data_IF_616275646214
#
_entry.id   IF_616275646214
#
_cell.length_a   1.000
_cell.length_b   1.000
_cell.length_c   1.000
_cell.angle_alpha   90.00
_cell.angle_beta   90.00
_cell.angle_gamma   90.00
#
_symmetry.space_group_name_H-M   'P 1'
#
loop_
_entity.id
_entity.type
_entity.pdbx_description
1 polymer ?
#
# COMPACT_ATOMS: atom_id res chain seq x y z
N UNK A 1 23.28 6.55 -8.01
CA UNK A 1 22.76 7.68 -7.65
C UNK A 1 23.25 7.61 -6.32
N UNK A 2 23.97 8.13 -5.37
CA UNK A 2 24.68 7.58 -4.19
C UNK A 2 23.17 7.94 -3.05
N UNK A 3 23.19 7.44 -2.00
CA UNK A 3 21.41 7.19 -1.61
C UNK A 3 21.44 8.92 -0.89
N UNK A 4 22.66 9.33 -0.26
CA UNK A 4 22.52 10.50 0.21
C UNK A 4 22.18 12.23 -0.77
N UNK A 5 22.69 11.56 -2.12
CA UNK A 5 21.91 12.69 -2.90
C UNK A 5 20.53 12.73 -3.68
N UNK A 6 20.06 11.21 -3.50
CA UNK A 6 18.40 11.43 -3.15
C UNK A 6 18.20 11.66 -2.58
N UNK A 7 18.08 11.21 -1.51
CA UNK A 7 18.11 11.98 0.27
C UNK A 7 17.87 13.42 -0.05
N UNK A 8 19.10 14.43 -0.07
CA UNK A 8 18.99 15.54 -0.68
C UNK A 8 18.25 15.89 -1.42
N UNK A 9 18.29 15.37 -2.55
CA UNK A 9 17.66 16.38 -3.60
C UNK A 9 16.21 16.65 -3.23
N UNK A 10 15.47 15.25 -3.21
CA UNK A 10 14.34 15.43 -2.40
C UNK A 10 13.43 15.81 -1.21
N UNK A 11 14.40 16.09 -0.32
CA UNK A 11 14.22 16.94 0.90
C UNK A 11 14.33 18.36 1.06
N UNK A 12 15.57 18.83 0.02
CA UNK A 12 16.03 20.02 -0.06
C UNK A 12 14.91 20.78 -1.70
N UNK A 13 14.34 19.82 -2.12
CA UNK A 13 13.46 20.41 -3.58
C UNK A 13 12.93 21.81 -3.35
N UNK A 14 12.15 22.39 -2.14
CA UNK A 14 12.05 23.37 -2.36
C UNK A 14 13.36 24.63 -2.25
N UNK A 15 14.00 24.65 -1.15
CA UNK A 15 15.22 25.14 -1.19
C UNK A 15 16.13 25.44 -2.84
N UNK A 16 16.25 24.06 -3.41
CA UNK A 16 16.53 24.09 -4.89
C UNK A 16 15.74 25.05 -6.00
N UNK A 17 14.55 24.78 -5.90
CA UNK A 17 13.90 26.16 -6.60
C UNK A 17 14.15 27.09 -6.23
N UNK A 18 14.07 27.70 -5.08
CA UNK A 18 14.55 29.17 -4.92
C UNK A 18 15.65 28.98 -5.66
N UNK A 19 16.34 28.63 -5.57
CA UNK A 19 17.88 28.99 -5.81
C UNK A 19 17.70 29.14 -7.41
N UNK A 20 17.09 28.38 -8.02
CA UNK A 20 17.00 28.01 -9.49
C UNK A 20 16.25 29.12 -10.12
N UNK A 21 14.94 29.99 -9.24
CA UNK A 21 14.71 30.88 -9.09
C UNK A 21 15.75 32.29 -9.99
N UNK A 22 16.76 32.64 -8.34
CA UNK A 22 17.16 33.39 -7.96
C UNK A 22 18.19 33.06 -9.00
N UNK A 23 18.85 32.20 -9.63
CA UNK A 23 19.80 31.56 -11.01
C UNK A 23 19.47 32.02 -12.35
N UNK A 24 17.72 32.08 -12.28
CA UNK A 24 17.05 32.47 -13.32
C UNK A 24 17.18 33.93 -13.68
N UNK A 25 16.62 34.77 -12.51
CA UNK A 25 16.56 36.44 -12.91
C UNK A 25 18.48 36.69 -12.51
N UNK A 26 19.24 36.13 -12.34
CA UNK A 26 20.89 36.76 -12.57
C UNK A 26 21.10 36.71 -13.88
N UNK A 27 20.98 35.53 -14.28
CA UNK A 27 20.82 34.82 -16.12
C UNK A 27 20.26 35.91 -16.85
N UNK A 28 18.84 36.62 -16.47
CA UNK A 28 17.75 37.05 -17.04
C UNK A 28 18.27 38.76 -17.25
N UNK A 29 19.41 38.98 -16.05
CA UNK A 29 20.18 40.64 -16.29
C UNK A 29 20.96 39.93 -16.47
N UNK A 30 21.89 39.43 -16.33
CA UNK A 30 23.28 39.05 -17.24
C UNK A 30 24.11 38.99 -18.33
N UNK A 31 22.81 37.93 -19.11
CA UNK A 31 23.10 37.19 -20.31
C UNK A 31 21.93 37.52 -20.95
N UNK A 32 20.78 36.74 -21.37
CA UNK A 32 19.79 36.82 -21.80
C UNK A 32 18.37 36.05 -21.47
N UNK A 33 17.19 36.74 -21.33
CA UNK A 33 15.90 36.62 -20.59
C UNK A 33 15.29 35.19 -21.66
N UNK A 34 16.14 34.72 -22.63
CA UNK A 34 15.57 33.62 -23.69
C UNK A 34 16.40 32.75 -23.13
N UNK A 35 17.63 32.38 -22.34
CA UNK A 35 18.53 31.41 -21.56
C UNK A 35 17.70 31.39 -20.20
N UNK A 36 17.12 32.39 -19.07
CA UNK A 36 16.78 32.48 -18.18
C UNK A 36 15.44 31.69 -17.61
N UNK A 37 14.46 31.59 -18.95
CA UNK A 37 13.29 30.73 -18.84
C UNK A 37 13.55 29.43 -18.67
N UNK A 38 15.02 28.81 -18.68
CA UNK A 38 15.29 26.90 -18.61
C UNK A 38 15.34 26.64 -17.00
N UNK A 39 16.27 27.61 -16.64
CA UNK A 39 16.14 27.56 -14.48
C UNK A 39 14.36 27.58 -13.86
N UNK A 40 13.75 28.51 -14.74
CA UNK A 40 12.58 28.96 -14.23
C UNK A 40 11.93 27.31 -14.82
N UNK A 41 11.69 27.34 -15.45
CA UNK A 41 11.39 25.73 -16.00
C UNK A 41 11.67 24.64 -14.96
N UNK A 42 12.86 24.76 -14.39
CA UNK A 42 13.15 23.26 -14.07
C UNK A 42 12.95 23.67 -12.21
N UNK A 43 12.80 24.98 -12.04
CA UNK A 43 12.14 25.39 -10.45
C UNK A 43 11.05 25.13 -10.40
N UNK A 44 9.43 25.08 -11.41
CA UNK A 44 8.86 25.45 -11.89
C UNK A 44 8.61 23.32 -11.15
N UNK A 45 9.17 22.93 -12.29
CA UNK A 45 8.94 21.23 -12.26
C UNK A 45 9.58 20.61 -10.92
N UNK A 46 10.16 21.10 -10.58
CA UNK A 46 10.67 21.07 -8.98
C UNK A 46 9.59 20.90 -7.92
N UNK A 47 8.65 21.93 -7.95
CA UNK A 47 8.12 22.08 -7.05
C UNK A 47 6.44 21.23 -7.32
N UNK A 48 6.32 21.31 -8.67
CA UNK A 48 5.37 20.25 -9.23
C UNK A 48 5.39 18.94 -8.66
N UNK A 49 6.56 18.57 -8.68
CA UNK A 49 7.38 17.53 -8.60
C UNK A 49 7.39 16.79 -6.85
N UNK A 50 7.82 17.89 -6.15
CA UNK A 50 7.52 17.90 -4.35
C UNK A 50 6.40 17.79 -4.33
N UNK A 51 4.93 18.51 -4.70
CA UNK A 51 3.96 18.13 -4.15
C UNK A 51 3.40 16.62 -4.44
N UNK A 52 3.72 16.51 -6.41
CA UNK A 52 3.08 15.18 -6.78
C UNK A 52 3.98 13.87 -6.28
N UNK A 53 4.88 13.69 -6.00
CA UNK A 53 6.06 12.92 -5.99
C UNK A 53 5.46 12.49 -4.71
N UNK A 54 5.99 13.57 -3.83
CA UNK A 54 6.35 13.70 -2.42
C UNK A 54 7.64 13.02 -1.85
N UNK A 55 7.94 12.81 -0.74
CA UNK A 55 9.39 11.59 -0.01
C UNK A 55 9.00 10.18 -0.53
N UNK A 56 7.60 9.44 -1.44
CA UNK A 56 7.24 8.50 -1.15
C UNK A 56 9.12 7.38 -1.21
N UNK A 57 9.19 8.11 -2.63
CA UNK A 57 10.45 7.29 -2.98
C UNK A 57 11.20 6.82 -1.64
N UNK A 58 11.64 7.51 -0.59
CA UNK A 58 12.34 7.85 0.07
C UNK A 58 11.61 6.79 1.16
N UNK A 59 9.95 6.88 1.94
CA UNK A 59 9.37 5.69 2.73
C UNK A 59 9.68 4.91 1.94
N UNK A 60 9.28 4.25 1.05
CA UNK A 60 9.24 2.88 0.31
C UNK A 60 11.06 2.05 0.29
N UNK A 61 12.29 2.90 0.81
CA UNK A 61 13.09 2.92 0.33
C UNK A 61 13.65 2.58 2.44
N UNK A 62 13.06 3.36 3.51
CA UNK A 62 13.46 2.78 4.67
C UNK A 62 12.77 1.49 4.89
N UNK A 63 11.37 1.80 4.52
CA UNK A 63 10.49 0.03 4.73
C UNK A 63 11.32 -1.18 4.15
N UNK A 64 11.92 -0.90 2.76
CA UNK A 64 12.95 -2.10 2.14
C UNK A 64 14.30 -2.30 3.21
N UNK A 65 14.98 -1.19 3.80
CA UNK A 65 15.69 -1.33 4.84
C UNK A 65 15.26 -1.68 6.50
N UNK A 66 13.84 -1.68 6.59
CA UNK A 66 13.70 -2.28 8.15
C UNK A 66 13.34 -1.26 8.64
N UNK A 67 13.86 -0.12 8.37
CA UNK A 67 13.46 1.13 8.99
C UNK A 67 11.89 1.73 9.16
N UNK A 68 10.76 0.84 10.41
CA UNK A 68 9.42 1.28 10.44
C UNK A 68 9.57 2.79 10.99
N UNK A 69 10.58 3.33 12.04
CA UNK A 69 10.44 4.69 12.12
C UNK A 69 10.58 5.67 11.75
N UNK A 70 12.08 5.48 10.78
CA UNK A 70 12.05 6.25 9.88
C UNK A 70 11.34 6.75 8.50
N UNK A 71 10.47 5.41 7.93
CA UNK A 71 9.55 5.69 7.41
C UNK A 71 7.97 6.86 8.00
N UNK A 72 7.66 6.49 9.44
CA UNK A 72 6.38 7.02 9.95
C UNK A 72 7.45 8.67 10.04
N UNK A 73 8.26 8.88 10.16
CA UNK A 73 8.94 10.21 10.40
C UNK A 73 8.72 10.94 9.31
N UNK A 74 9.04 10.10 7.91
CA UNK A 74 9.16 10.92 6.34
C UNK A 74 7.40 10.76 6.62
N UNK A 75 6.75 10.16 7.03
CA UNK A 75 5.18 10.00 6.39
C UNK A 75 4.61 11.22 7.31
N UNK A 76 4.93 11.41 8.09
CA UNK A 76 4.37 12.94 9.38
C UNK A 76 4.42 14.03 8.50
N UNK A 77 5.19 13.79 8.16
CA UNK A 77 5.78 15.45 7.15
C UNK A 77 5.21 15.71 6.02
N UNK A 78 4.53 14.66 5.63
CA UNK A 78 3.41 14.83 4.17
C UNK A 78 2.21 15.33 5.02
N UNK A 79 2.36 16.79 5.12
CA UNK A 79 1.17 17.68 5.66
C UNK A 79 0.00 17.45 4.59
N UNK A 80 0.04 16.77 3.25
CA UNK A 80 -0.91 17.13 1.96
C UNK A 80 -1.17 16.05 1.31
N UNK A 81 -1.37 14.63 1.99
CA UNK A 81 -1.69 13.69 1.10
C UNK A 81 -2.26 13.24 -0.26
N UNK A 82 -3.68 14.62 -0.05
CA UNK A 82 -4.63 15.00 -1.21
C UNK A 82 -3.70 15.57 -2.55
N UNK A 83 -2.42 16.04 -2.32
CA UNK A 83 -1.92 16.75 -3.36
C UNK A 83 -1.17 15.55 -4.32
N UNK A 84 -0.48 14.11 -3.93
CA UNK A 84 -0.10 13.46 -4.58
C UNK A 84 -1.07 12.81 -5.85
N UNK A 85 -0.73 12.73 -6.80
CA UNK A 85 -1.10 12.04 -7.77
C UNK A 85 -1.45 10.35 -7.64
N UNK A 86 -2.30 10.40 -7.70
CA UNK A 86 -3.15 9.29 -7.56
C UNK A 86 -2.82 7.54 -7.37
N UNK A 87 -1.66 7.25 -7.98
CA UNK A 87 -0.84 5.76 -7.69
C UNK A 87 0.10 6.24 -6.56
N UNK A 88 0.84 7.25 -6.90
CA UNK A 88 1.29 7.37 -5.64
C UNK A 88 0.53 8.09 -4.11
N UNK A 89 -0.57 8.47 -4.29
CA UNK A 89 -1.67 8.90 -3.39
C UNK A 89 -1.63 7.40 -2.16
N UNK A 90 -2.58 6.39 -3.69
CA UNK A 90 -2.99 5.23 -2.96
C UNK A 90 -1.71 4.48 -1.92
N UNK A 91 -0.48 4.51 -3.14
CA UNK A 91 0.64 3.50 -2.37
C UNK A 91 0.70 4.15 -1.21
N UNK A 92 0.80 5.34 -1.13
CA UNK A 92 0.97 6.46 -0.15
C UNK A 92 0.39 5.99 1.40
N UNK A 93 -0.96 5.69 1.25
CA UNK A 93 -2.06 4.96 1.93
C UNK A 93 -1.98 3.72 1.95
N UNK A 94 -1.84 2.70 1.50
CA UNK A 94 -1.77 1.38 1.67
C UNK A 94 -0.23 1.48 2.86
N UNK A 95 1.11 2.23 2.63
CA UNK A 95 1.84 2.10 3.52
C UNK A 95 1.98 2.58 4.84
N UNK A 96 1.11 3.58 5.11
CA UNK A 96 0.65 3.93 5.95
C UNK A 96 -0.42 2.66 6.74
N UNK A 97 -1.14 2.52 6.16
CA UNK A 97 -2.55 1.51 6.37
C UNK A 97 -1.38 -0.11 7.51
N UNK A 98 -0.27 -0.68 6.55
CA UNK A 98 0.54 -0.99 7.22
C UNK A 98 1.33 -1.10 8.21
N UNK A 99 1.52 0.48 8.31
CA UNK A 99 2.48 0.46 9.69
C UNK A 99 1.45 0.90 10.66
N UNK A 100 0.32 1.45 10.29
CA UNK A 100 -0.88 1.23 11.51
C UNK A 100 -1.25 -0.13 11.80
N UNK A 101 -1.12 -0.78 11.03
CA UNK A 101 -1.79 -2.23 11.76
C UNK A 101 -0.58 -2.93 12.32
N UNK A 102 0.84 -2.79 12.15
CA UNK A 102 1.82 -3.24 12.82
C UNK A 102 1.80 -2.81 13.99
N UNK A 103 1.72 -1.22 14.32
CA UNK A 103 1.66 -0.28 15.42
C UNK A 103 0.01 -0.45 16.39
N UNK A 104 -0.69 -1.94 16.08
CA UNK A 104 -2.43 -2.02 16.38
C UNK A 104 -3.53 -1.05 16.01
N UNK A 105 -3.12 0.08 15.33
CA UNK A 105 -4.24 1.03 15.07
C UNK A 105 -4.94 0.97 14.32
N UNK A 106 -5.91 0.02 14.12
CA UNK A 106 -6.65 -0.87 13.15
C UNK A 106 -7.85 0.27 12.98
N UNK A 107 -8.46 0.91 13.48
CA UNK A 107 -8.99 2.35 12.71
C UNK A 107 -8.54 2.96 12.17
N UNK A 108 -7.29 3.31 12.29
CA UNK A 108 -6.24 4.29 11.05
C UNK A 108 -5.98 3.44 10.06
N UNK A 109 -5.38 2.23 10.21
CA UNK A 109 -5.42 1.36 9.10
C UNK A 109 -6.50 0.71 8.18
N UNK A 110 -7.79 1.04 8.63
CA UNK A 110 -9.03 0.69 7.70
C UNK A 110 -9.13 2.24 7.17
N UNK A 111 -9.36 3.29 7.72
CA UNK A 111 -9.46 4.44 7.28
C UNK A 111 -8.33 4.71 5.83
N UNK A 112 -7.32 4.31 6.39
CA UNK A 112 -6.47 4.44 5.13
C UNK A 112 -6.30 3.46 4.00
N UNK A 113 -6.58 2.26 4.32
CA UNK A 113 -6.63 1.65 3.28
C UNK A 113 -8.12 1.96 2.04
N UNK A 114 -9.15 2.50 3.09
CA UNK A 114 -10.03 2.94 2.34
C UNK A 114 -9.44 4.47 1.24
N UNK A 115 -9.04 5.08 1.63
CA UNK A 115 -8.56 6.42 1.53
C UNK A 115 -7.59 5.76 0.26
N UNK A 116 -7.11 4.87 -0.01
CA UNK A 116 -5.83 3.86 -0.85
C UNK A 116 -6.73 3.66 -2.04
N UNK A 117 -7.43 2.86 -1.91
CA UNK A 117 -8.86 2.57 -2.75
C UNK A 117 -9.35 3.55 -3.60
N UNK A 118 -10.24 4.61 -3.05
CA UNK A 118 -11.53 5.66 -3.06
C UNK A 118 -9.74 6.43 -4.10
N UNK A 119 -8.57 6.85 -4.06
CA UNK A 119 -6.90 7.54 -4.88
C UNK A 119 -7.28 6.85 -6.46
N UNK A 120 -7.77 5.38 -6.27
CA UNK A 120 -7.69 4.70 -7.79
C UNK A 120 -6.35 4.05 -7.48
N UNK A 121 -6.53 2.82 -7.96
CA UNK A 121 -5.18 1.96 -7.59
C UNK A 121 -4.92 1.55 -8.80
N UNK A 122 -3.61 1.82 -9.65
CA UNK A 122 -3.31 1.49 -11.09
C UNK A 122 -4.05 0.05 -11.58
N UNK A 123 -3.74 -1.08 -10.49
CA UNK A 123 -3.79 -2.40 -11.16
C UNK A 123 -5.21 -2.98 -10.03
N UNK A 124 -5.99 -3.36 -10.78
CA UNK A 124 -6.92 -4.38 -10.03
C UNK A 124 -6.63 -5.51 -8.57
N UNK A 125 -5.08 -5.61 -9.19
CA UNK A 125 -4.74 -7.04 -8.37
C UNK A 125 -4.23 -6.11 -6.45
N UNK A 126 -3.74 -4.93 -6.65
CA UNK A 126 -3.46 -3.84 -5.51
C UNK A 126 -4.99 -3.81 -5.12
N UNK A 127 -6.06 -3.02 -5.73
CA UNK A 127 -7.09 -3.31 -5.11
C UNK A 127 -7.59 -4.50 -4.23
N UNK A 128 -7.37 -5.51 -4.77
CA UNK A 128 -7.92 -7.11 -4.16
C UNK A 128 -6.87 -7.58 -2.92
N UNK A 129 -5.38 -6.58 -2.77
CA UNK A 129 -4.54 -6.81 -1.99
C UNK A 129 -4.56 -5.91 -0.66
N UNK A 130 -5.70 -4.92 -1.36
CA UNK A 130 -6.17 -3.80 -0.16
C UNK A 130 -7.81 -4.37 0.46
N UNK A 131 -8.10 -4.83 -0.39
CA UNK A 131 -9.13 -5.69 0.21
C UNK A 131 -9.09 -6.96 1.32
N UNK A 132 -8.43 -7.28 0.92
CA UNK A 132 -7.54 -8.77 1.88
C UNK A 132 -7.35 -8.17 3.57
N UNK A 133 -6.11 -7.28 2.84
CA UNK A 133 -5.81 -6.23 4.53
C UNK A 133 -7.58 -5.92 5.24
N UNK A 134 -8.09 -5.12 4.36
CA UNK A 134 -9.51 -4.60 5.22
C UNK A 134 -10.09 -5.65 5.55
N UNK A 135 -10.10 -7.23 4.71
CA UNK A 135 -10.62 -8.46 5.58
C UNK A 135 -9.77 -8.62 7.08
N UNK A 136 -9.11 -8.69 6.87
CA UNK A 136 -8.33 -9.35 7.98
C UNK A 136 -8.03 -8.55 9.14
N UNK A 137 -8.37 -7.36 8.96
CA UNK A 137 -8.51 -5.44 9.85
C UNK A 137 -10.14 -6.13 10.69
N UNK A 138 -10.78 -6.07 9.49
CA UNK A 138 -12.50 -6.36 10.14
C UNK A 138 -12.55 -7.64 11.09
N UNK A 139 -11.63 -9.09 11.02
CA UNK A 139 -11.75 -9.67 11.31
C UNK A 139 -11.04 -9.78 12.99
N UNK A 140 -9.98 -8.87 12.70
CA UNK A 140 -9.39 -8.42 14.50
C UNK A 140 -10.32 -7.30 14.66
N UNK A 141 -11.11 -7.23 14.53
CA UNK A 141 -11.99 -6.08 15.23
C UNK A 141 -13.55 -7.07 15.60
N UNK A 142 -13.30 -8.13 15.28
CA UNK A 142 -14.65 -8.86 15.17
C UNK A 142 -15.73 -8.80 14.58
N UNK A 143 -15.32 -8.13 13.40
CA UNK A 143 -16.66 -8.01 12.20
C UNK A 143 -16.60 -8.63 11.38
N UNK A 144 -16.95 -10.08 11.47
CA UNK A 144 -17.09 -11.32 10.78
C UNK A 144 -17.87 -11.14 9.41
N UNK A 145 -18.99 -10.41 9.44
CA UNK A 145 -19.51 -10.08 8.10
C UNK A 145 -19.27 -9.29 7.02
N UNK A 146 -18.08 -8.15 8.02
CA UNK A 146 -17.65 -7.02 7.07
C UNK A 146 -16.35 -8.04 6.22
N UNK A 147 -15.64 -8.95 7.20
CA UNK A 147 -14.48 -9.51 6.94
C UNK A 147 -15.27 -10.37 5.52
N UNK A 148 -15.88 -11.45 5.96
CA UNK A 148 -16.03 -12.03 4.52
C UNK A 148 -16.67 -11.18 2.76
N UNK A 149 -17.30 -9.91 3.43
CA UNK A 149 -17.46 -9.63 2.00
C UNK A 149 -15.89 -8.27 1.82
N UNK A 150 -14.94 -8.17 2.25
CA UNK A 150 -13.70 -7.49 2.15
C UNK A 150 -13.22 -8.75 1.10
N UNK A 151 -12.96 -9.71 2.14
CA UNK A 151 -12.16 -11.08 1.37
C UNK A 151 -12.62 -11.44 0.25
N UNK A 152 -13.91 -11.68 0.29
CA UNK A 152 -14.36 -11.95 -1.66
C UNK A 152 -14.36 -11.14 -2.32
N UNK A 153 -14.32 -10.01 -1.96
CA UNK A 153 -14.39 -8.47 -3.22
C UNK A 153 -12.44 -9.11 -3.66
N UNK A 154 -11.80 -9.29 -2.69
CA UNK A 154 -10.15 -9.21 -2.50
C UNK A 154 -10.00 -10.66 -3.79
N UNK A 155 -10.36 -11.66 -3.73
CA UNK A 155 -10.54 -12.50 -4.22
C UNK A 155 -10.94 -12.55 -5.72
N UNK A 156 -12.23 -11.76 -6.01
CA UNK A 156 -12.99 -10.89 -7.22
C UNK A 156 -11.96 -10.23 -7.87
N UNK A 157 -11.30 -9.87 -7.19
CA UNK A 157 -10.73 -8.48 -7.55
C UNK A 157 -9.20 -9.23 -8.76
N UNK A 158 -8.94 -10.23 -7.82
CA UNK A 158 -7.33 -10.85 -8.11
C UNK A 158 -6.78 -10.16 -7.02
N UNK A 159 -5.42 -11.06 -6.74
CA UNK A 159 -4.54 -11.10 -5.73
C UNK A 159 -3.14 -11.26 -6.56
N UNK A 160 -2.25 -10.51 -6.47
CA UNK A 160 -1.04 -10.42 -7.28
C UNK A 160 -0.43 -11.71 -7.27
N UNK A 161 -0.36 -12.35 -6.19
CA UNK A 161 0.63 -13.68 -5.64
C UNK A 161 -0.60 -15.04 -5.60
N UNK A 162 0.17 -16.24 -5.82
CA UNK A 162 -0.67 -17.41 -5.33
C UNK A 162 -0.60 -17.77 -3.72
N UNK A 163 0.20 -17.00 -3.03
CA UNK A 163 0.22 -17.72 -1.43
C UNK A 163 -1.13 -16.33 -1.13
N UNK A 164 -0.97 -15.18 -1.04
CA UNK A 164 -2.19 -13.99 -1.14
C UNK A 164 -3.49 -14.57 -1.57
N UNK A 165 -3.37 -15.62 -2.47
CA UNK A 165 -4.84 -15.98 -3.06
C UNK A 165 -5.35 -17.07 -2.21
N UNK A 166 -4.42 -18.01 -1.70
CA UNK A 166 -4.52 -18.97 -0.63
C UNK A 166 -4.99 -18.36 0.69
N UNK A 167 -4.11 -17.39 1.14
CA UNK A 167 -4.38 -16.95 2.18
C UNK A 167 -6.31 -16.32 2.54
N UNK A 168 -6.20 -15.79 1.10
CA UNK A 168 -7.62 -14.99 1.25
C UNK A 168 -8.79 -16.29 1.54
N UNK A 169 -8.61 -17.05 0.55
CA UNK A 169 -9.52 -18.44 0.37
C UNK A 169 -9.94 -19.15 1.90
N UNK A 170 -8.41 -19.49 2.87
CA UNK A 170 -8.27 -19.72 3.63
C UNK A 170 -8.93 -19.32 4.72
N UNK A 171 -8.86 -18.05 4.73
CA UNK A 171 -9.39 -16.88 5.64
C UNK A 171 -11.13 -16.99 5.74
N UNK A 172 -11.73 -17.09 4.39
CA UNK A 172 -12.98 -17.41 4.37
C UNK A 172 -13.36 -18.81 4.20
N UNK A 173 -12.46 -19.64 4.36
CA UNK A 173 -13.06 -20.69 5.08
C UNK A 173 -13.11 -20.70 6.17
N UNK A 174 -12.32 -20.12 7.12
CA UNK A 174 -12.39 -20.40 8.40
C UNK A 174 -13.32 -19.52 8.70
N UNK A 175 -13.75 -18.26 7.80
CA UNK A 175 -14.93 -17.81 8.43
C UNK A 175 -16.82 -18.66 8.24
N UNK A 176 -16.29 -19.26 7.30
CA UNK A 176 -17.61 -20.37 6.73
C UNK A 176 -17.62 -20.84 7.95
N UNK A 177 -16.74 -21.54 8.39
CA UNK A 177 -16.74 -22.49 9.60
C UNK A 177 -17.56 -22.12 10.63
N UNK A 178 -16.92 -21.08 10.87
CA UNK A 178 -17.87 -19.92 12.39
C UNK A 178 -19.05 -19.69 12.28
N UNK A 179 -19.26 -19.77 11.10
CA UNK A 179 -20.91 -19.45 10.47
C UNK A 179 -21.07 -21.17 10.71
N UNK A 180 -20.94 -22.25 10.43
CA UNK A 180 -21.32 -23.54 10.00
C UNK A 180 -21.83 -23.66 8.74
N UNK A 181 -21.17 -22.89 8.28
CA UNK A 181 -21.47 -23.09 6.41
C UNK A 181 -20.17 -23.75 5.94
N UNK A 182 -20.54 -25.44 6.31
CA UNK A 182 -19.47 -26.03 5.71
C UNK A 182 -19.71 -26.36 4.40
N UNK A 183 -20.57 -26.45 3.79
CA UNK A 183 -20.51 -26.56 2.06
C UNK A 183 -19.29 -25.36 1.68
N UNK A 184 -19.84 -23.83 1.53
CA UNK A 184 -18.99 -22.61 1.26
C UNK A 184 -17.24 -23.01 2.22
N UNK A 185 -17.02 -23.70 3.12
CA UNK A 185 -15.67 -23.92 3.79
C UNK A 185 -15.17 -24.98 3.30
N UNK A 186 -15.79 -25.78 2.99
CA UNK A 186 -15.28 -26.79 2.10
C UNK A 186 -15.07 -26.21 0.33
N UNK A 187 -15.87 -25.76 -0.44
CA UNK A 187 -15.43 -24.71 -1.19
C UNK A 187 -13.98 -24.13 -1.26
N UNK A 188 -14.02 -23.14 -0.66
CA UNK A 188 -12.73 -22.18 -0.45
C UNK A 188 -11.66 -23.21 -0.48
N UNK A 189 -11.94 -23.72 0.97
CA UNK A 189 -10.18 -24.67 1.39
C UNK A 189 -10.12 -25.53 0.24
N UNK A 190 -10.67 -25.84 -0.86
CA UNK A 190 -10.38 -26.80 -1.99
C UNK A 190 -9.95 -25.48 -2.73
N UNK A 191 -9.98 -24.42 -2.75
CA UNK A 191 -9.59 -23.63 -3.72
C UNK A 191 -8.32 -22.58 -3.30
N UNK A 192 -8.21 -22.97 -2.28
CA UNK A 192 -6.82 -22.62 -1.11
C UNK A 192 -5.81 -23.44 -1.35
N UNK A 193 -6.09 -24.98 -1.14
CA UNK A 193 -5.54 -26.15 -1.99
C UNK A 193 -4.82 -25.98 -3.31
N UNK A 194 -5.83 -25.93 -4.23
CA UNK A 194 -5.61 -25.42 -5.17
C UNK A 194 -4.65 -24.57 -6.03
N UNK A 195 -4.36 -23.42 -5.39
CA UNK A 195 -3.13 -22.68 -5.33
C UNK A 195 -1.96 -22.78 -5.28
N UNK A 196 -1.55 -23.77 -4.29
CA UNK A 196 -0.76 -24.59 -4.10
C UNK A 196 0.54 -23.33 -4.05
N UNK A 197 0.31 -23.06 -2.63
CA UNK A 197 1.30 -22.21 -2.20
C UNK A 197 2.40 -22.91 -1.62
N UNK A 198 3.53 -21.26 -2.04
CA UNK A 198 4.84 -22.06 -1.45
C UNK A 198 5.73 -21.23 -0.73
N UNK A 199 4.40 -20.86 0.56
CA UNK A 199 4.83 -20.23 1.58
C UNK A 199 4.34 -21.42 2.94
N UNK A 200 5.45 -21.50 3.60
CA UNK A 200 5.66 -22.59 4.58
C UNK A 200 4.51 -22.52 5.46
N UNK A 201 4.01 -21.07 6.02
CA UNK A 201 3.08 -21.05 7.09
C UNK A 201 1.77 -21.18 6.26
N UNK A 202 1.35 -20.66 4.80
CA UNK A 202 0.09 -21.04 4.41
C UNK A 202 0.17 -22.56 4.01
N UNK A 203 0.74 -23.19 3.85
CA UNK A 203 0.89 -24.78 3.60
C UNK A 203 0.71 -25.29 4.96
N UNK A 204 1.04 -24.93 6.22
CA UNK A 204 1.06 -25.78 7.57
C UNK A 204 -0.41 -25.26 7.89
N UNK A 205 -1.16 -24.17 7.43
CA UNK A 205 -2.46 -23.72 7.75
C UNK A 205 -3.15 -24.38 7.03
N UNK A 206 -3.13 -25.20 5.72
CA UNK A 206 -3.37 -25.88 5.27
C UNK A 206 -3.93 -26.95 5.29
N UNK A 207 -2.72 -27.49 5.93
CA UNK A 207 -2.61 -28.71 6.39
C UNK A 207 -3.32 -28.98 7.63
N UNK A 208 -3.47 -28.12 9.28
CA UNK A 208 -3.74 -27.90 9.81
C UNK A 208 -5.57 -28.04 9.41
N UNK A 209 -5.93 -27.34 8.73
CA UNK A 209 -7.48 -26.93 8.63
C UNK A 209 -7.87 -28.48 7.81
N UNK A 210 -7.22 -28.96 6.97
CA UNK A 210 -7.40 -30.31 6.23
C UNK A 210 -7.66 -31.28 7.35
N UNK A 211 -6.94 -31.61 8.43
CA UNK A 211 -7.18 -32.32 9.71
C UNK A 211 -8.93 -31.98 10.22
N UNK A 212 -9.06 -30.82 10.59
CA UNK A 212 -10.70 -30.24 11.33
C UNK A 212 -11.33 -30.72 9.84
N UNK A 213 -11.31 -29.97 8.46
CA UNK A 213 -12.46 -30.68 7.15
C UNK A 213 -12.39 -32.17 7.40
N UNK A 214 -11.53 -32.97 7.69
CA UNK A 214 -11.98 -34.35 7.66
C UNK A 214 -12.86 -34.84 8.16
N UNK A 215 -13.46 -34.10 9.37
CA UNK A 215 -14.05 -34.29 10.52
C UNK A 215 -15.88 -33.74 10.70
N UNK A 216 -15.43 -32.95 9.26
CA UNK A 216 -17.04 -31.92 9.48
C UNK A 216 -17.56 -32.94 8.00
N UNK A 217 -19.31 -33.40 8.94
CA UNK A 217 -20.09 -34.11 7.81
C UNK A 217 -20.43 -33.38 6.81
N UNK A 218 -20.77 -34.15 5.71
CA UNK A 218 -21.14 -33.67 4.30
C UNK A 218 -22.56 -32.33 4.53
#
# INVERSE_FOLDING_TARGET
MKLALRRFIVLYRLPLAILMLGLGFWLGFEVTWWIAWLPFLVAILMVVAHFLIGPMTLIQKYIEDGDTEGAQKLMDRVKYPNLLYKPVRSSYYMLRANISTMTDDLDKAEADLKKGLEAGMPEKEFEGSAYLQLGAIAFKKGNNKEAYEHLRKAVKLGLPDKDSEATAYLQLSGLCMQRRDFRSSKLYFNKAKACKSKNEQVVAQINELSKYMSRIPG
#
